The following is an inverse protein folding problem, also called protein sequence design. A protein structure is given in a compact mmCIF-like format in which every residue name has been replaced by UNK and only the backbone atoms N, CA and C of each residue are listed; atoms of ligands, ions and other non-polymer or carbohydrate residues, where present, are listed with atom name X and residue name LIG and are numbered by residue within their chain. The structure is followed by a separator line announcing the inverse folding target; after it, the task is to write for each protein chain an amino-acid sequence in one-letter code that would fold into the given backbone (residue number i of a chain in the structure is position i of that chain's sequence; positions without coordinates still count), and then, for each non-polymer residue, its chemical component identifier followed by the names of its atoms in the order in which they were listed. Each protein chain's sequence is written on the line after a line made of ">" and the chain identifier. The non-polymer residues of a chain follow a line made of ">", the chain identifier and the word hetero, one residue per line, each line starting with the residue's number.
data_IF_260678136878
#
_entry.id   IF_260678136878
#
_cell.length_a   1.000
_cell.length_b   1.000
_cell.length_c   1.000
_cell.angle_alpha   90.00
_cell.angle_beta   90.00
_cell.angle_gamma   90.00
#
_symmetry.space_group_name_H-M   'P 1'
#
loop_
_entity.id
_entity.type
_entity.pdbx_description
1 polymer ?
#
# COMPACT_ATOMS: atom_id res chain seq x y z
N UNK A 1 19.88 7.13 8.34
CA UNK A 1 19.29 8.22 7.97
C UNK A 1 17.80 8.12 8.84
N UNK A 2 17.89 9.28 9.75
CA UNK A 2 16.47 9.32 10.48
C UNK A 2 15.73 9.43 8.99
N UNK A 3 13.99 9.03 9.43
CA UNK A 3 13.14 8.61 8.29
C UNK A 3 12.55 10.09 8.88
N UNK A 4 12.08 11.25 8.20
CA UNK A 4 11.10 12.09 8.36
C UNK A 4 9.88 11.11 8.64
N UNK A 5 9.58 11.66 9.74
CA UNK A 5 8.08 11.13 10.49
C UNK A 5 6.89 10.75 9.23
N UNK A 6 6.30 9.64 8.74
CA UNK A 6 5.34 9.56 7.82
C UNK A 6 4.12 10.16 7.39
N UNK A 7 3.62 11.07 6.62
CA UNK A 7 2.65 11.45 7.22
C UNK A 7 1.60 10.81 6.73
N UNK A 8 1.35 9.31 6.56
CA UNK A 8 0.47 8.58 5.78
C UNK A 8 0.50 7.39 6.35
N UNK A 9 1.36 6.99 7.36
CA UNK A 9 1.69 5.25 7.86
C UNK A 9 2.46 5.77 8.94
N UNK A 10 2.18 4.71 10.16
CA UNK A 10 2.45 4.61 11.04
C UNK A 10 3.57 3.51 11.33
N UNK A 11 3.16 2.81 10.47
CA UNK A 11 4.26 1.28 10.40
C UNK A 11 4.27 1.09 8.80
N UNK A 12 5.07 0.54 8.46
CA UNK A 12 5.13 -0.53 6.79
C UNK A 12 6.26 -1.70 7.32
N UNK A 13 5.09 -3.07 7.43
CA UNK A 13 6.24 -3.88 7.43
C UNK A 13 6.21 -5.22 6.45
N UNK A 14 7.72 -5.41 5.52
CA UNK A 14 7.28 -6.35 4.83
C UNK A 14 7.08 -8.27 5.37
N UNK A 15 5.98 -8.69 5.27
CA UNK A 15 5.90 -10.40 6.24
C UNK A 15 6.51 -11.18 4.78
N UNK A 16 7.48 -11.86 5.46
CA UNK A 16 8.19 -13.15 4.27
C UNK A 16 7.73 -13.90 4.90
N UNK A 17 6.17 -14.13 5.61
CA UNK A 17 5.97 -15.16 6.31
C UNK A 17 4.67 -15.97 6.14
N UNK A 18 4.06 -14.42 6.03
CA UNK A 18 2.09 -14.77 5.69
C UNK A 18 1.69 -15.33 5.34
N UNK A 19 2.27 -15.88 3.85
CA UNK A 19 1.86 -16.45 2.80
C UNK A 19 2.89 -17.54 2.20
N UNK A 20 2.53 -18.73 1.51
CA UNK A 20 2.99 -19.48 0.81
C UNK A 20 3.41 -18.94 -0.31
N UNK A 21 2.25 -18.20 -1.09
CA UNK A 21 3.03 -17.55 -1.87
C UNK A 21 3.71 -16.44 -2.86
N UNK A 22 4.12 -15.86 -1.45
CA UNK A 22 5.53 -14.60 -1.52
C UNK A 22 5.26 -13.81 -0.30
N UNK A 23 5.54 -12.68 -0.15
CA UNK A 23 5.48 -11.96 0.77
C UNK A 23 4.37 -10.96 0.47
N UNK A 24 4.04 -10.22 2.07
CA UNK A 24 2.76 -9.27 1.85
C UNK A 24 4.04 -8.02 2.46
N UNK A 25 3.47 -7.04 1.75
CA UNK A 25 3.60 -5.74 2.75
C UNK A 25 2.70 -5.42 3.42
N UNK A 26 3.05 -5.43 4.86
CA UNK A 26 1.52 -4.85 5.93
C UNK A 26 1.73 -3.02 5.86
N UNK A 27 1.02 -2.44 5.45
CA UNK A 27 0.77 -1.16 5.76
C UNK A 27 -0.02 -0.44 6.56
N UNK A 28 0.49 0.00 7.49
CA UNK A 28 -0.31 0.57 8.38
C UNK A 28 -1.12 1.82 8.57
N UNK A 29 -1.94 2.52 8.32
CA UNK A 29 -2.23 4.03 8.29
C UNK A 29 -2.05 4.53 9.70
N UNK A 30 -2.11 6.14 9.56
CA UNK A 30 -2.03 6.70 10.17
C UNK A 30 -3.44 7.39 10.44
N UNK A 31 -4.05 7.01 11.71
CA UNK A 31 -5.63 7.20 11.17
C UNK A 31 -6.25 8.62 10.95
N UNK A 32 -6.12 9.08 9.78
CA UNK A 32 -7.24 9.84 9.43
C UNK A 32 -7.88 9.29 7.89
N UNK A 33 -9.39 9.42 8.15
CA UNK A 33 -10.53 8.84 6.82
C UNK A 33 -10.35 9.70 5.69
N UNK A 34 -10.76 9.97 5.07
CA UNK A 34 -10.81 10.14 3.27
C UNK A 34 -10.34 11.53 3.49
N UNK A 35 -9.27 12.05 3.47
CA UNK A 35 -8.90 13.24 2.27
C UNK A 35 -8.97 12.88 0.77
N UNK A 36 -9.68 13.19 0.26
CA UNK A 36 -9.74 13.26 -1.38
C UNK A 36 -9.02 14.09 -1.76
N UNK A 37 -7.87 15.09 -1.23
CA UNK A 37 -7.00 15.72 -1.28
C UNK A 37 -5.82 15.26 -1.31
N UNK A 38 -5.73 13.91 -0.61
CA UNK A 38 -4.33 13.28 -0.95
C UNK A 38 -3.96 13.18 -1.31
N UNK A 39 -2.40 13.45 -2.86
CA UNK A 39 -2.48 12.94 -3.87
C UNK A 39 -2.12 11.08 -4.05
N UNK A 40 -2.42 11.02 -4.55
CA UNK A 40 -1.86 9.62 -4.67
C UNK A 40 -0.55 9.48 -4.87
N UNK A 41 0.32 10.47 -5.41
CA UNK A 41 2.16 10.25 -5.67
C UNK A 41 2.48 10.63 -4.08
N UNK A 42 1.99 11.28 -3.56
CA UNK A 42 2.20 11.67 -2.02
C UNK A 42 2.26 10.10 -1.52
N UNK A 43 1.48 9.66 -1.53
CA UNK A 43 1.23 8.71 -0.92
C UNK A 43 2.23 7.72 -1.53
N UNK A 44 2.24 7.23 -2.60
CA UNK A 44 3.10 6.30 -2.50
C UNK A 44 4.91 7.07 -2.22
N UNK A 45 5.02 8.14 -2.81
CA UNK A 45 6.85 8.52 -2.55
C UNK A 45 7.07 7.93 -0.85
N UNK A 46 6.03 8.52 -0.31
CA UNK A 46 6.34 8.15 1.09
C UNK A 46 6.20 6.22 1.74
N UNK A 47 5.39 6.06 0.70
CA UNK A 47 5.64 4.29 0.54
C UNK A 47 6.96 4.21 0.38
N UNK A 48 7.33 4.39 -1.11
CA UNK A 48 8.80 4.30 -1.36
C UNK A 48 9.84 3.96 -0.23
N UNK A 49 9.87 5.42 0.96
CA UNK A 49 10.48 5.63 2.31
C UNK A 49 10.65 4.21 2.98
N UNK A 50 9.48 3.63 3.06
CA UNK A 50 9.71 2.48 3.64
C UNK A 50 10.26 1.20 3.41
N UNK A 51 10.31 1.06 2.53
CA UNK A 51 10.29 -0.68 1.85
C UNK A 51 11.54 -0.59 0.53
N UNK A 52 12.48 -1.63 -0.01
CA UNK A 52 13.20 -1.40 -0.99
C UNK A 52 12.40 -1.64 -2.34
N UNK A 53 12.88 -0.97 -3.80
CA UNK A 53 12.59 -1.49 -4.63
C UNK A 53 12.06 -2.26 -5.11
N UNK A 54 11.87 -3.75 -4.43
CA UNK A 54 11.61 -4.71 -5.16
C UNK A 54 9.80 -4.85 -4.81
N UNK A 55 9.74 -4.04 -3.69
CA UNK A 55 7.86 -3.63 -3.54
C UNK A 55 6.93 -2.32 -3.59
N UNK A 56 7.65 -1.74 -4.76
CA UNK A 56 7.67 -0.66 -5.68
C UNK A 56 6.77 -1.45 -6.95
N UNK A 57 6.42 -0.48 -8.12
CA UNK A 57 6.10 -0.32 -9.36
C UNK A 57 4.52 0.03 -9.35
N UNK A 58 3.72 -0.27 -10.44
CA UNK A 58 2.18 -0.02 -10.40
C UNK A 58 1.47 -1.26 -9.50
N UNK A 59 2.05 -2.58 -10.11
CA UNK A 59 0.99 -3.07 -8.96
C UNK A 59 0.75 -3.45 -7.06
N UNK A 60 2.00 -2.66 -6.89
CA UNK A 60 1.75 -1.79 -5.50
C UNK A 60 0.82 -0.76 -5.17
N UNK A 61 1.12 0.55 -5.69
CA UNK A 61 0.78 1.63 -5.79
C UNK A 61 -0.79 1.39 -6.24
N UNK A 62 -1.04 0.68 -6.98
CA UNK A 62 -2.85 0.31 -6.94
C UNK A 62 -3.34 -0.67 -6.12
N UNK A 63 -2.65 -1.21 -5.69
CA UNK A 63 -3.30 -2.16 -4.31
C UNK A 63 -3.08 -1.08 -3.06
N UNK A 64 -2.10 -0.19 -3.09
CA UNK A 64 -2.46 1.01 -1.92
C UNK A 64 -3.16 2.13 -2.17
N UNK A 65 -3.38 2.56 -3.12
CA UNK A 65 -4.14 3.71 -3.57
C UNK A 65 -5.50 3.15 -3.76
N UNK A 66 -5.89 1.84 -3.68
CA UNK A 66 -7.28 1.48 -3.56
C UNK A 66 -7.67 0.78 -2.22
N UNK A 67 -6.82 0.72 -1.74
CA UNK A 67 -6.95 0.38 -0.20
C UNK A 67 -6.85 2.18 0.74
N UNK A 68 -6.30 3.03 0.65
CA UNK A 68 -6.24 4.45 0.86
C UNK A 68 -7.64 4.81 0.41
N UNK A 69 -8.05 4.65 -1.00
CA UNK A 69 -9.54 4.97 -1.24
C UNK A 69 -10.81 4.47 -0.68
N UNK A 70 -10.74 2.99 -0.42
CA UNK A 70 -11.82 2.05 -0.33
C UNK A 70 -11.91 1.58 0.87
N UNK A 71 -10.87 1.48 1.64
CA UNK A 71 -10.64 0.80 2.84
C UNK A 71 -10.02 1.16 3.82
N UNK A 72 -10.01 2.33 4.07
CA UNK A 72 -9.40 3.17 5.29
C UNK A 72 -10.04 2.71 6.49
N UNK A 73 -11.10 1.80 6.57
CA UNK A 73 -11.39 1.09 8.47
C UNK A 73 -10.37 0.05 8.22
N UNK A 74 -9.82 -0.24 7.27
CA UNK A 74 -8.52 -1.49 7.43
C UNK A 74 -7.30 -1.51 7.98
N UNK A 75 -6.85 -1.86 9.07
CA UNK A 75 -5.51 -1.94 9.33
C UNK A 75 -4.82 -3.05 9.49
N UNK A 76 -4.08 -3.76 9.14
CA UNK A 76 -3.28 -3.31 8.52
C UNK A 76 -3.87 -3.53 6.38
N UNK A 77 -3.80 -2.17 5.48
CA UNK A 77 -3.81 -2.51 4.31
C UNK A 77 -2.58 -3.23 3.72
N UNK A 78 -2.61 -4.99 3.04
CA UNK A 78 -2.02 -5.76 2.74
C UNK A 78 -2.04 -5.52 1.05
N UNK A 79 -0.44 -5.46 0.71
CA UNK A 79 0.14 -5.18 -0.39
C UNK A 79 0.90 -6.88 -0.66
N UNK A 80 0.08 -7.81 -1.34
CA UNK A 80 0.07 -8.89 -1.70
C UNK A 80 1.22 -8.75 -2.88
N UNK A 81 2.22 -9.29 -2.93
CA UNK A 81 3.95 -9.53 -4.04
C UNK A 81 3.49 -10.06 -4.90
N UNK A 82 2.71 -11.12 -4.98
CA UNK A 82 2.23 -12.26 -5.91
C UNK A 82 1.18 -11.84 -7.27
N UNK A 83 0.19 -10.82 -6.82
CA UNK A 83 -0.94 -10.64 -7.34
C UNK A 83 -0.33 -9.90 -8.81
N UNK A 84 -1.22 -10.19 -9.90
CA UNK A 84 -0.63 -9.56 -11.41
C UNK A 84 -0.77 -7.69 -11.06
N UNK A 85 0.01 -7.31 -12.10
CA UNK A 85 -0.42 -5.69 -12.48
C UNK A 85 -1.43 -5.78 -13.39
N UNK A 86 -2.96 -5.52 -12.93
CA UNK A 86 -4.09 -5.66 -14.14
C UNK A 86 -4.11 -4.24 -14.35
N UNK A 87 -3.41 -2.85 -13.69
CA UNK A 87 -4.16 -1.61 -13.67
C UNK A 87 -5.21 -1.18 -12.34
N UNK A 88 -5.38 0.49 -12.24
CA UNK A 88 -5.78 0.76 -11.27
C UNK A 88 -7.75 0.25 -11.51
N UNK A 89 -8.52 0.31 -12.54
CA UNK A 89 -9.57 -0.12 -12.63
C UNK A 89 -10.14 -1.17 -12.15
N UNK A 90 -9.05 -2.40 -12.78
CA UNK A 90 -9.01 -3.58 -12.47
C UNK A 90 -8.68 -4.44 -11.23
N UNK A 91 -7.89 -3.75 -10.56
CA UNK A 91 -7.60 -3.36 -8.71
C UNK A 91 -8.67 -3.16 -8.15
N UNK A 92 -9.78 -2.43 -8.74
CA UNK A 92 -10.38 -1.58 -7.61
C UNK A 92 -11.51 -2.89 -7.81
N UNK A 93 -11.66 -3.33 -9.42
CA UNK A 93 -13.13 -3.92 -9.30
C UNK A 93 -12.90 -5.67 -8.21
N UNK A 94 -11.53 -5.44 -8.57
CA UNK A 94 -11.22 -6.95 -7.62
C UNK A 94 -10.58 -6.15 -6.31
N UNK A 95 -11.77 -5.51 -5.74
CA UNK A 95 -11.63 -5.08 -4.33
C UNK A 95 -10.25 -5.02 -3.53
N UNK A 96 -9.56 -4.10 -4.53
CA UNK A 96 -7.56 -3.57 -3.89
C UNK A 96 -6.81 -4.89 -4.07
N UNK A 97 -7.31 -6.26 -4.39
CA UNK A 97 -6.66 -7.32 -4.52
C UNK A 97 -6.47 -8.02 -5.30
N UNK A 98 -5.91 -7.85 -6.85
CA UNK A 98 -6.87 -8.86 -7.97
C UNK A 98 -5.91 -9.77 -8.20
#
# INVERSE_FOLDING_TARGET
>A
MAAAASRFFSNVVVDTTADSRGHIVRVYPIGTGPNPQIPSAAVFDDYKTWVSATYEGQKFRDQLICHVANAQGKSPWNLDAWRPNVGYAATVAALCNP
#
